data_IF_441118796397
#
_entry.id   IF_441118796397
#
_cell.length_a   1.000
_cell.length_b   1.000
_cell.length_c   1.000
_cell.angle_alpha   90.00
_cell.angle_beta   90.00
_cell.angle_gamma   90.00
#
_symmetry.space_group_name_H-M   'P 1'
#
loop_
_entity.id
_entity.type
_entity.pdbx_description
1 polymer ?
#
# COMPACT_ATOMS: atom_id res chain seq x y z
N UNK A 1 -12.38 -12.61 0.77
CA UNK A 1 -12.21 -13.88 0.72
C UNK A 1 -11.38 -14.54 0.48
N UNK A 2 -10.49 -15.11 0.79
CA UNK A 2 -9.13 -16.20 -0.09
C UNK A 2 -9.48 -16.72 -0.98
N UNK A 3 -8.43 -17.25 -2.09
CA UNK A 3 -9.42 -18.70 -3.15
C UNK A 3 -9.93 -19.75 -2.05
N UNK A 4 -8.87 -20.17 -1.18
CA UNK A 4 -8.92 -21.09 -0.05
C UNK A 4 -10.70 -20.89 0.96
N UNK A 5 -10.56 -19.66 0.81
CA UNK A 5 -12.29 -19.35 1.96
C UNK A 5 -12.95 -19.64 0.78
N UNK A 6 -12.92 -18.93 -0.64
CA UNK A 6 -14.09 -19.37 -1.61
C UNK A 6 -13.98 -20.99 -1.56
N UNK A 7 -13.14 -21.87 -1.65
CA UNK A 7 -13.31 -22.99 -1.44
C UNK A 7 -13.88 -23.94 -0.69
N UNK A 8 -13.96 -23.67 0.53
CA UNK A 8 -14.34 -23.63 1.82
C UNK A 8 -16.43 -23.37 1.73
N UNK A 9 -16.20 -22.04 1.30
CA UNK A 9 -17.84 -22.29 1.18
C UNK A 9 -18.04 -22.69 0.08
N UNK A 10 -17.41 -23.49 -0.45
CA UNK A 10 -18.64 -24.55 -1.46
C UNK A 10 -18.67 -24.31 -2.93
N UNK A 11 -17.93 -23.19 -3.25
CA UNK A 11 -17.66 -22.79 -4.65
C UNK A 11 -17.34 -24.02 -5.50
N UNK A 12 -18.10 -23.98 -6.41
CA UNK A 12 -17.99 -25.49 -7.59
C UNK A 12 -16.59 -25.08 -8.25
N UNK A 13 -15.95 -25.80 -8.68
CA UNK A 13 -14.66 -26.20 -9.48
C UNK A 13 -14.46 -25.39 -10.82
N UNK A 14 -16.00 -25.37 -11.29
CA UNK A 14 -16.29 -24.79 -12.61
C UNK A 14 -15.88 -23.02 -12.67
N UNK A 15 -16.61 -22.64 -11.49
CA UNK A 15 -16.71 -21.00 -11.03
C UNK A 15 -14.91 -20.90 -10.47
N UNK A 16 -14.62 -21.73 -9.47
CA UNK A 16 -13.04 -21.62 -9.01
C UNK A 16 -12.23 -21.41 -10.12
N UNK A 17 -12.42 -21.76 -10.77
CA UNK A 17 -11.20 -21.62 -12.22
C UNK A 17 -11.69 -20.62 -12.93
N UNK A 18 -12.45 -19.89 -13.17
CA UNK A 18 -12.70 -18.29 -13.72
C UNK A 18 -11.92 -16.96 -12.96
N UNK A 19 -11.54 -17.67 -11.52
CA UNK A 19 -11.01 -16.21 -11.04
C UNK A 19 -9.28 -16.27 -11.67
N UNK A 20 -8.91 -15.52 -11.47
CA UNK A 20 -7.21 -15.70 -11.90
C UNK A 20 -6.47 -16.07 -10.82
N UNK A 21 -5.37 -16.66 -12.24
CA UNK A 21 -4.23 -17.55 -11.69
C UNK A 21 -3.44 -16.83 -10.33
N UNK A 22 -2.97 -16.02 -10.33
CA UNK A 22 -2.23 -14.91 -9.15
C UNK A 22 -3.27 -15.40 -8.27
N UNK A 23 -4.47 -15.02 -8.13
CA UNK A 23 -5.62 -14.81 -6.61
C UNK A 23 -5.74 -16.95 -6.45
N UNK A 24 -5.82 -17.46 -7.48
CA UNK A 24 -6.08 -18.92 -7.31
C UNK A 24 -4.74 -19.44 -6.49
N UNK A 25 -3.26 -18.93 -6.41
CA UNK A 25 -2.21 -19.18 -6.14
C UNK A 25 -2.39 -19.45 -4.70
N UNK A 26 -2.96 -17.94 -4.50
CA UNK A 26 -2.69 -16.95 -3.51
C UNK A 26 -1.31 -16.12 -3.04
N UNK A 27 -0.69 -14.99 -2.31
CA UNK A 27 0.27 -14.62 -2.37
C UNK A 27 1.52 -14.88 -1.99
N UNK A 28 1.41 -15.97 -0.95
CA UNK A 28 2.93 -17.04 -0.63
C UNK A 28 3.49 -17.82 -1.70
N UNK A 29 2.33 -17.81 -2.51
CA UNK A 29 3.03 -19.22 -3.60
C UNK A 29 4.09 -17.74 -4.29
N UNK A 30 3.36 -16.34 -4.91
CA UNK A 30 3.78 -15.39 -5.38
C UNK A 30 4.81 -14.53 -5.38
N UNK A 31 5.57 -15.19 -3.94
CA UNK A 31 6.73 -14.54 -3.42
C UNK A 31 7.73 -14.01 -3.92
N UNK A 32 7.98 -14.75 -5.61
CA UNK A 32 9.15 -14.43 -6.65
C UNK A 32 8.74 -13.33 -6.80
N UNK A 33 7.48 -13.16 -7.41
CA UNK A 33 6.94 -12.07 -8.32
C UNK A 33 6.90 -10.95 -7.23
N UNK A 34 6.36 -11.05 -6.24
CA UNK A 34 6.34 -9.72 -4.90
C UNK A 34 7.48 -9.40 -4.51
N UNK A 35 8.98 -9.83 -4.81
CA UNK A 35 9.97 -9.65 -4.43
C UNK A 35 10.32 -9.77 -2.82
N UNK A 36 9.15 -10.93 -2.15
CA UNK A 36 9.01 -11.13 -0.31
C UNK A 36 10.68 -12.27 -0.49
N UNK A 37 11.65 -11.53 -0.46
CA UNK A 37 12.70 -12.63 0.02
C UNK A 37 13.59 -12.21 1.35
N UNK A 38 14.34 -13.06 1.95
CA UNK A 38 15.14 -12.74 2.97
C UNK A 38 14.39 -12.59 4.38
N UNK A 39 14.20 -11.57 5.13
CA UNK A 39 13.08 -10.84 5.81
C UNK A 39 11.65 -11.15 5.87
N UNK A 40 11.30 -10.43 4.78
CA UNK A 40 10.16 -10.75 3.88
C UNK A 40 9.39 -12.18 3.17
N UNK A 41 10.16 -13.02 3.51
CA UNK A 41 10.18 -14.33 2.68
C UNK A 41 8.80 -15.11 3.61
N UNK A 42 8.08 -15.95 3.12
CA UNK A 42 6.81 -16.51 3.71
C UNK A 42 7.12 -17.22 4.92
N UNK A 43 7.97 -17.79 5.10
CA UNK A 43 8.41 -18.68 6.15
C UNK A 43 8.67 -17.94 7.46
N UNK A 44 8.69 -16.46 6.91
CA UNK A 44 8.59 -15.65 8.30
C UNK A 44 7.70 -15.01 8.71
N UNK A 45 6.67 -15.16 7.70
CA UNK A 45 5.26 -14.31 8.36
C UNK A 45 4.41 -15.32 9.04
N UNK A 46 3.97 -14.26 9.74
CA UNK A 46 2.39 -14.97 11.05
C UNK A 46 1.40 -15.93 11.06
N UNK A 47 1.44 -16.25 11.46
CA UNK A 47 0.40 -17.53 11.39
C UNK A 47 -0.43 -17.50 10.55
N UNK A 48 -1.48 -16.85 11.23
CA UNK A 48 -2.90 -16.27 10.21
C UNK A 48 -2.67 -16.29 8.53
N UNK A 49 -1.55 -15.98 8.22
CA UNK A 49 -0.84 -15.67 6.97
C UNK A 49 -0.10 -16.38 6.34
N UNK A 50 0.22 -17.40 6.62
CA UNK A 50 0.70 -18.90 6.18
C UNK A 50 -0.01 -19.35 5.53
N UNK A 51 0.22 -20.09 4.28
CA UNK A 51 -0.93 -20.69 3.27
C UNK A 51 -1.50 -21.23 3.48
N UNK A 52 -3.07 -20.92 2.90
CA UNK A 52 -4.17 -21.56 3.57
C UNK A 52 -4.89 -21.84 5.07
N UNK A 53 -4.43 -20.89 5.51
CA UNK A 53 -4.96 -20.59 7.14
C UNK A 53 -6.05 -19.36 7.14
N UNK A 54 -5.58 -17.99 6.21
CA UNK A 54 -6.79 -17.02 5.96
C UNK A 54 -7.59 -17.28 4.58
N UNK A 55 -8.81 -17.83 5.48
CA UNK A 55 -9.93 -17.76 4.01
C UNK A 55 -10.45 -16.46 4.01
N UNK A 56 -11.08 -15.86 5.35
CA UNK A 56 -11.77 -14.80 5.60
C UNK A 56 -11.05 -13.52 6.31
N UNK A 57 -10.71 -12.12 5.76
CA UNK A 57 -10.23 -11.19 6.56
C UNK A 57 -11.79 -10.30 6.23
N UNK A 58 -12.30 -10.06 8.11
CA UNK A 58 -13.33 -9.13 8.05
C UNK A 58 -12.76 -7.49 8.41
N UNK A 59 -12.86 -6.82 8.20
CA UNK A 59 -12.27 -5.62 8.42
C UNK A 59 -13.17 -4.38 8.69
N UNK A 60 -13.53 -3.94 10.29
CA UNK A 60 -14.22 -3.19 10.57
C UNK A 60 -14.01 -1.87 10.66
N UNK A 61 -14.40 -0.87 9.97
CA UNK A 61 -14.09 0.55 10.27
C UNK A 61 -15.32 1.43 11.02
N UNK A 62 -14.94 2.17 12.46
CA UNK A 62 -15.60 2.87 13.22
C UNK A 62 -15.48 4.22 13.08
N UNK A 63 -16.18 4.92 13.55
CA UNK A 63 -15.92 6.42 14.06
C UNK A 63 -15.30 6.77 15.37
N UNK A 64 -15.53 6.06 16.28
CA UNK A 64 -14.88 5.86 17.34
C UNK A 64 -14.35 4.54 18.00
N UNK A 65 -13.94 4.50 19.38
CA UNK A 65 -13.41 3.68 19.92
C UNK A 65 -14.34 2.54 20.44
N UNK A 66 -15.37 3.36 21.30
CA UNK A 66 -17.15 2.50 21.24
C UNK A 66 -17.80 2.21 20.10
N UNK A 67 -18.04 2.76 19.27
CA UNK A 67 -18.40 2.14 18.21
C UNK A 67 -17.75 0.97 17.48
N UNK A 68 -16.42 1.10 17.63
CA UNK A 68 -15.24 -0.40 16.99
C UNK A 68 -15.90 -1.43 18.35
N UNK A 69 -15.72 -1.24 19.16
CA UNK A 69 -15.89 -2.09 20.45
C UNK A 69 -17.64 -2.89 20.44
N UNK A 70 -18.26 -1.85 20.01
CA UNK A 70 -19.67 -2.42 19.87
C UNK A 70 -20.12 -3.34 18.43
N UNK A 71 -19.26 -3.07 17.45
CA UNK A 71 -19.38 -3.37 15.88
C UNK A 71 -18.20 -4.88 16.16
N UNK A 72 -17.22 -4.95 16.89
CA UNK A 72 -16.57 -6.16 17.01
C UNK A 72 -17.34 -7.12 17.90
N UNK A 73 -18.00 -7.09 19.29
CA UNK A 73 -18.63 -7.73 20.13
C UNK A 73 -19.53 -7.86 19.05
N UNK A 74 -20.69 -7.49 18.36
CA UNK A 74 -21.21 -7.95 17.68
C UNK A 74 -21.11 -8.77 16.33
N UNK A 75 -19.86 -8.87 15.77
CA UNK A 75 -19.01 -9.95 14.81
C UNK A 75 -18.96 -11.21 15.62
N UNK A 76 -18.11 -10.92 16.76
CA UNK A 76 -17.65 -11.92 17.95
C UNK A 76 -18.89 -13.22 18.03
N UNK A 77 -19.78 -12.77 18.49
CA UNK A 77 -20.92 -13.08 19.02
C UNK A 77 -21.94 -14.03 17.48
N UNK A 78 -22.26 -13.33 16.14
CA UNK A 78 -22.21 -14.07 15.24
C UNK A 78 -21.11 -14.96 14.56
N UNK A 79 -19.86 -14.84 14.98
CA UNK A 79 -19.23 -16.18 14.93
C UNK A 79 -18.95 -16.69 15.68
N UNK A 80 -19.04 -16.89 16.83
CA UNK A 80 -19.60 -17.71 17.91
C UNK A 80 -20.74 -18.45 17.68
N UNK A 81 -21.80 -17.87 17.52
CA UNK A 81 -23.21 -18.63 17.02
C UNK A 81 -23.56 -19.71 15.30
N UNK A 82 -22.01 -19.30 14.43
CA UNK A 82 -21.69 -19.76 13.00
C UNK A 82 -21.19 -21.67 13.75
N UNK A 83 -21.25 -22.13 12.78
CA UNK A 83 -20.67 -23.49 12.95
C UNK A 83 -19.67 -23.68 11.59
N UNK A 84 -18.85 -24.12 11.92
CA UNK A 84 -17.32 -24.29 10.97
C UNK A 84 -16.84 -23.39 10.47
N UNK A 85 -16.93 -21.71 11.23
CA UNK A 85 -15.73 -20.46 11.15
C UNK A 85 -14.59 -20.77 12.74
N UNK A 86 -13.76 -20.38 12.69
CA UNK A 86 -13.09 -20.03 13.68
C UNK A 86 -12.07 -18.65 13.22
N UNK A 87 -12.29 -17.84 14.43
CA UNK A 87 -11.52 -16.77 14.72
C UNK A 87 -10.45 -17.63 14.99
N UNK A 88 -8.75 -17.28 13.68
CA UNK A 88 -7.33 -17.09 13.89
C UNK A 88 -6.60 -16.26 14.29
N UNK A 89 -7.18 -14.93 14.50
CA UNK A 89 -6.00 -13.91 14.71
C UNK A 89 -7.22 -12.43 14.54
N UNK A 90 -7.08 -11.42 15.17
CA UNK A 90 -7.72 -10.58 15.76
C UNK A 90 -6.66 -9.23 15.80
N UNK A 91 -6.60 -8.51 14.52
CA UNK A 91 -5.67 -7.27 15.36
C UNK A 91 -6.39 -5.45 14.98
N UNK A 92 -6.15 -4.99 16.23
CA UNK A 92 -6.26 -3.87 16.07
C UNK A 92 -5.46 -2.63 15.36
N UNK A 93 -6.05 -1.92 14.74
CA UNK A 93 -5.37 -0.91 14.17
C UNK A 93 -5.93 0.37 13.80
N UNK A 94 -5.78 1.45 13.74
CA UNK A 94 -5.74 2.96 13.56
C UNK A 94 -4.86 3.58 13.94
N UNK A 95 -4.97 5.15 13.41
CA UNK A 95 -3.89 6.31 13.48
C UNK A 95 -4.51 6.87 15.02
N UNK A 96 -3.65 6.62 15.67
CA UNK A 96 -3.57 7.19 16.95
C UNK A 96 -3.60 8.99 17.06
N UNK A 97 -2.96 9.68 16.15
CA UNK A 97 -2.56 10.69 16.13
C UNK A 97 -2.62 11.04 14.50
N UNK A 98 -3.72 11.72 13.95
CA UNK A 98 -4.34 11.93 12.92
C UNK A 98 -3.74 11.98 11.39
N UNK A 99 -4.05 10.29 11.43
CA UNK A 99 -3.12 9.99 10.22
C UNK A 99 -1.95 10.03 9.61
N UNK A 100 -1.26 9.64 10.85
CA UNK A 100 0.60 9.71 10.61
C UNK A 100 1.08 7.71 10.41
N UNK A 101 1.77 7.93 9.07
CA UNK A 101 2.37 6.44 9.21
C UNK A 101 3.32 6.19 10.57
N UNK A 102 3.82 5.45 10.88
CA UNK A 102 4.91 4.71 11.46
C UNK A 102 6.31 5.83 12.14
N UNK A 103 6.63 6.17 10.77
CA UNK A 103 7.95 7.27 10.63
C UNK A 103 7.17 8.63 10.76
N UNK A 104 6.12 8.69 11.32
CA UNK A 104 5.56 10.52 11.45
C UNK A 104 5.54 11.24 10.47
N UNK A 105 4.95 10.68 9.32
CA UNK A 105 4.19 11.23 7.79
C UNK A 105 2.83 11.44 7.94
N UNK A 106 2.74 12.16 7.48
CA UNK A 106 1.05 12.65 7.13
C UNK A 106 0.35 11.58 6.03
N UNK A 107 -0.23 10.79 6.18
CA UNK A 107 -0.76 9.84 4.81
C UNK A 107 -2.45 10.42 4.54
N UNK A 108 -3.05 9.51 4.13
CA UNK A 108 -4.15 9.65 3.24
C UNK A 108 -4.30 10.97 2.78
N UNK A 109 -3.69 11.54 1.99
CA UNK A 109 -3.57 12.85 1.79
C UNK A 109 -3.86 12.72 -0.13
N UNK A 110 -3.81 11.81 -0.74
CA UNK A 110 -4.04 11.33 -2.20
C UNK A 110 -4.75 10.08 -2.18
N UNK A 111 -6.02 9.96 -3.24
CA UNK A 111 -6.65 9.11 -2.94
C UNK A 111 -7.24 9.07 -4.92
N UNK A 112 -7.39 8.45 -5.54
CA UNK A 112 -7.54 8.59 -6.88
C UNK A 112 -9.01 8.56 -7.06
N UNK A 113 -9.77 9.48 -7.89
CA UNK A 113 -11.67 10.01 -8.12
C UNK A 113 -11.45 9.18 -8.86
N UNK A 114 -12.78 7.99 -8.90
CA UNK A 114 -13.19 7.31 -9.51
C UNK A 114 -14.94 7.76 -10.42
N UNK A 115 -14.85 7.26 -11.83
CA UNK A 115 -15.75 8.22 -12.39
C UNK A 115 -17.02 6.91 -12.43
N UNK A 116 -17.99 8.33 -12.34
CA UNK A 116 -19.55 7.93 -11.37
C UNK A 116 -19.38 7.51 -9.93
N UNK A 117 -18.34 7.88 -9.08
CA UNK A 117 -18.17 7.92 -8.09
C UNK A 117 -19.12 8.97 -7.05
N UNK A 118 -19.66 10.61 -7.90
CA UNK A 118 -19.82 11.64 -7.47
C UNK A 118 -18.35 12.30 -6.71
N UNK A 119 -17.43 11.84 -6.86
CA UNK A 119 -16.34 12.49 -6.17
C UNK A 119 -15.58 13.31 -7.49
N UNK A 120 -15.64 14.24 -7.25
CA UNK A 120 -14.55 14.94 -8.30
C UNK A 120 -12.47 15.78 -8.17
N UNK A 121 -12.11 14.83 -9.00
CA UNK A 121 -11.08 15.12 -8.68
C UNK A 121 -9.78 15.97 -7.97
N UNK A 122 -8.98 15.91 -7.15
CA UNK A 122 -8.75 17.12 -6.17
C UNK A 122 -7.50 17.46 -6.86
N UNK A 123 -7.15 18.96 -7.23
CA UNK A 123 -6.25 19.41 -7.64
C UNK A 123 -4.82 18.84 -7.60
N UNK A 124 -4.29 18.45 -8.86
CA UNK A 124 -2.81 18.11 -9.54
C UNK A 124 -3.70 16.32 -9.70
N UNK A 125 -4.86 16.25 -9.95
CA UNK A 125 -5.17 15.26 -10.38
C UNK A 125 -6.02 15.35 -11.88
N UNK A 126 -5.43 14.69 -12.90
CA UNK A 126 -5.81 15.54 -14.14
C UNK A 126 -7.36 14.78 -14.48
N UNK A 127 -7.99 13.89 -14.20
CA UNK A 127 -9.20 13.09 -14.24
C UNK A 127 -9.60 12.07 -13.56
N UNK A 128 -10.99 11.72 -13.10
CA UNK A 128 -11.40 10.69 -12.90
C UNK A 128 -10.69 9.57 -13.83
N UNK A 129 -11.08 8.51 -12.92
CA UNK A 129 -10.14 7.22 -13.69
C UNK A 129 -11.20 6.20 -13.62
N UNK A 130 -11.32 5.55 -14.56
CA UNK A 130 -12.21 4.34 -15.30
C UNK A 130 -12.96 3.95 -13.84
N UNK A 131 -14.43 3.25 -13.47
CA UNK A 131 -15.05 2.72 -12.45
C UNK A 131 -14.37 1.39 -12.77
N UNK A 132 -13.90 0.28 -13.95
CA UNK A 132 -13.31 -0.69 -13.97
C UNK A 132 -11.80 -0.72 -13.81
N UNK A 133 -11.31 0.26 -13.39
CA UNK A 133 -9.89 -0.30 -12.51
C UNK A 133 -10.24 -0.84 -11.04
N UNK A 134 -11.36 -0.21 -10.62
CA UNK A 134 -11.57 -0.53 -9.30
C UNK A 134 -12.69 -1.50 -8.84
N UNK A 135 -13.46 -1.73 -9.95
CA UNK A 135 -14.59 -2.76 -9.63
C UNK A 135 -15.20 -3.26 -10.66
N UNK A 136 -15.65 -4.65 -10.52
CA UNK A 136 -15.79 -5.86 -12.14
C UNK A 136 -16.67 -5.38 -12.48
N UNK A 137 -17.03 -5.87 -13.85
CA UNK A 137 -18.08 -5.18 -14.79
C UNK A 137 -18.27 -4.49 -15.69
N UNK A 138 -17.43 -3.07 -15.17
CA UNK A 138 -17.41 -1.75 -15.55
C UNK A 138 -16.11 -1.65 -16.71
N UNK A 139 -16.61 -0.73 -17.39
CA UNK A 139 -15.24 -0.37 -18.25
C UNK A 139 -14.17 0.19 -17.39
N UNK A 140 -12.78 -0.26 -18.04
CA UNK A 140 -11.12 -0.05 -17.55
C UNK A 140 -10.79 0.86 -18.40
N UNK A 141 -10.00 1.86 -17.88
CA UNK A 141 -9.03 2.83 -18.75
C UNK A 141 -8.31 2.04 -20.80
N UNK A 142 -8.45 0.48 -20.82
CA UNK A 142 -7.90 0.18 -22.06
C UNK A 142 -9.84 -0.08 -22.86
N UNK A 143 -10.89 0.63 -22.26
CA UNK A 143 -12.18 1.28 -23.23
C UNK A 143 -12.94 -0.48 -22.78
N UNK A 144 -12.31 -1.24 -21.96
CA UNK A 144 -13.09 -2.85 -22.06
C UNK A 144 -13.37 -3.08 -20.31
N UNK A 145 -14.28 -3.64 -20.09
CA UNK A 145 -14.59 -4.50 -19.00
C UNK A 145 -13.31 -5.35 -18.60
N UNK A 146 -12.66 -5.37 -17.40
CA UNK A 146 -11.59 -6.52 -17.21
C UNK A 146 -12.56 -7.57 -17.14
N UNK A 147 -11.46 -8.81 -17.17
CA UNK A 147 -12.19 -10.49 -17.13
C UNK A 147 -12.77 -10.26 -15.62
N UNK A 148 -13.72 -11.17 -15.13
CA UNK A 148 -14.34 -10.96 -13.65
C UNK A 148 -14.60 -12.67 -13.53
N UNK A 149 -14.78 -13.28 -12.33
CA UNK A 149 -15.07 -14.15 -12.33
C UNK A 149 -16.55 -14.49 -12.48
N UNK A 150 -17.14 -15.89 -13.12
CA UNK A 150 -18.44 -16.32 -13.18
C UNK A 150 -19.02 -17.56 -12.51
N UNK A 151 -20.29 -16.86 -12.34
CA UNK A 151 -21.68 -16.81 -13.12
C UNK A 151 -21.28 -14.67 -12.66
N UNK A 152 -21.87 -14.03 -13.70
CA UNK A 152 -21.86 -12.27 -13.26
C UNK A 152 -22.97 -12.41 -11.79
N UNK A 153 -23.14 -13.11 -11.29
CA UNK A 153 -24.06 -12.88 -10.05
C UNK A 153 -23.00 -12.82 -9.07
N UNK A 154 -21.61 -13.40 -9.21
CA UNK A 154 -21.09 -13.92 -8.12
C UNK A 154 -19.91 -12.70 -8.93
N UNK A 155 -19.18 -12.38 -10.38
CA UNK A 155 -18.26 -11.13 -10.32
C UNK A 155 -18.49 -9.80 -10.42
N UNK A 156 -19.96 -9.46 -10.66
CA UNK A 156 -20.13 -8.28 -11.16
C UNK A 156 -20.16 -7.28 -10.02
N UNK A 157 -20.00 -6.18 -9.66
CA UNK A 157 -19.97 -5.14 -8.67
C UNK A 157 -18.57 -5.87 -7.27
N UNK A 158 -17.97 -7.00 -7.35
CA UNK A 158 -17.29 -7.27 -6.52
C UNK A 158 -15.55 -6.39 -7.08
N UNK A 159 -14.32 -6.88 -6.32
CA UNK A 159 -13.38 -5.97 -6.55
C UNK A 159 -12.01 -7.07 -5.98
N UNK A 160 -11.43 -6.86 -6.33
CA UNK A 160 -10.06 -7.39 -5.47
C UNK A 160 -9.06 -7.14 -4.65
N UNK A 161 -8.68 -7.12 -3.31
CA UNK A 161 -8.25 -6.60 -2.21
C UNK A 161 -6.65 -7.15 -2.33
N UNK A 162 -5.77 -6.60 -2.08
CA UNK A 162 -4.32 -6.66 -1.36
C UNK A 162 -4.23 -6.02 0.06
N UNK A 163 -3.85 -7.23 0.98
CA UNK A 163 -4.10 -7.18 2.15
C UNK A 163 -1.82 -7.59 2.55
N UNK A 164 -1.18 -6.78 2.73
CA UNK A 164 0.23 -6.95 3.33
C UNK A 164 0.35 -6.12 4.87
N UNK A 165 0.76 -7.19 5.44
CA UNK A 165 0.94 -6.69 7.13
C UNK A 165 2.38 -5.86 6.73
N UNK A 166 2.75 -5.25 7.68
CA UNK A 166 3.80 -4.39 7.89
C UNK A 166 4.66 -4.40 8.92
N UNK A 167 5.78 -5.02 9.24
CA UNK A 167 6.43 -4.29 11.18
C UNK A 167 7.37 -2.82 9.98
N UNK A 168 7.55 -1.81 10.87
CA UNK A 168 8.50 -0.59 10.43
C UNK A 168 9.23 -0.95 11.56
N UNK A 169 10.41 -0.63 10.87
CA UNK A 169 12.07 -0.79 11.99
C UNK A 169 11.78 1.28 12.17
N UNK A 170 11.41 1.90 13.12
CA UNK A 170 11.71 3.28 13.27
C UNK A 170 12.91 3.39 13.58
N UNK A 171 12.94 2.63 14.60
CA UNK A 171 14.59 2.25 14.83
C UNK A 171 15.78 2.39 13.93
N UNK A 172 15.76 1.62 13.27
CA UNK A 172 16.67 1.77 12.40
C UNK A 172 16.63 2.76 10.98
N UNK A 173 15.23 3.43 10.95
CA UNK A 173 15.11 4.42 10.41
C UNK A 173 15.69 6.11 10.92
N UNK A 174 15.33 6.17 12.39
CA UNK A 174 15.97 6.78 13.31
C UNK A 174 17.26 7.03 12.97
N UNK A 175 18.10 5.18 13.36
CA UNK A 175 19.52 5.33 13.60
C UNK A 175 20.48 6.22 11.75
N UNK A 176 19.47 5.44 10.69
CA UNK A 176 19.92 6.12 9.12
C UNK A 176 19.93 7.31 9.38
N UNK A 177 19.08 8.19 9.74
CA UNK A 177 18.88 9.30 9.44
C UNK A 177 20.08 10.51 10.37
N UNK A 178 20.28 9.72 11.91
CA UNK A 178 21.39 10.59 12.54
C UNK A 178 22.56 10.14 11.82
N UNK A 179 22.91 9.09 11.17
CA UNK A 179 24.07 8.85 10.68
C UNK A 179 24.69 9.72 9.44
N UNK A 180 23.20 10.22 8.41
CA UNK A 180 23.64 11.45 7.72
C UNK A 180 22.97 12.49 7.53
N UNK A 181 22.53 13.02 8.91
CA UNK A 181 21.92 14.56 9.12
C UNK A 181 22.79 14.50 10.23
N UNK A 182 23.27 15.53 10.16
CA UNK A 182 24.33 16.41 11.21
C UNK A 182 23.34 17.24 12.48
N UNK A 183 22.27 18.07 12.37
CA UNK A 183 21.06 18.46 12.53
C UNK A 183 20.32 18.18 12.53
N UNK A 184 18.97 18.15 13.16
CA UNK A 184 18.19 18.11 13.47
C UNK A 184 17.20 18.18 11.83
N UNK A 185 17.06 19.49 11.44
CA UNK A 185 16.70 20.04 9.93
C UNK A 185 17.62 19.13 9.12
N UNK A 186 18.84 18.79 9.12
CA UNK A 186 19.44 17.92 7.99
C UNK A 186 18.61 16.57 7.88
N UNK A 187 18.08 16.23 8.97
CA UNK A 187 17.89 15.04 9.11
C UNK A 187 16.29 14.97 8.44
N UNK A 188 15.49 15.54 8.68
CA UNK A 188 14.25 16.15 8.42
C UNK A 188 14.10 16.16 7.27
N UNK A 189 15.18 16.89 6.60
CA UNK A 189 15.14 17.24 4.94
C UNK A 189 15.60 16.09 4.25
N UNK A 190 16.55 15.03 4.83
CA UNK A 190 16.63 13.92 4.00
C UNK A 190 15.45 13.10 4.37
N UNK A 191 14.71 12.40 5.26
CA UNK A 191 13.56 11.75 5.33
C UNK A 191 12.88 12.27 4.43
N UNK A 192 12.38 13.92 4.27
CA UNK A 192 11.45 14.56 3.33
C UNK A 192 11.92 14.28 1.73
N UNK A 193 13.35 13.86 1.82
CA UNK A 193 13.99 13.76 0.32
C UNK A 193 13.39 12.07 0.37
N UNK A 194 13.66 11.59 0.93
CA UNK A 194 13.39 10.09 0.43
C UNK A 194 12.00 9.59 0.76
N UNK A 195 11.01 10.38 1.54
CA UNK A 195 9.43 10.11 1.11
C UNK A 195 8.66 10.86 0.00
N UNK A 196 9.20 12.05 -0.04
CA UNK A 196 8.75 13.47 -1.45
C UNK A 196 8.14 14.51 -1.00
N UNK A 197 8.02 14.28 0.80
CA UNK A 197 7.08 15.37 1.32
C UNK A 197 7.60 15.22 3.09
N UNK A 198 7.40 16.48 3.42
CA UNK A 198 7.81 17.01 4.70
C UNK A 198 7.06 15.55 5.33
N UNK A 199 6.94 16.13 7.40
CA UNK A 199 5.79 15.15 7.89
C UNK A 199 4.81 15.34 8.36
N UNK A 200 4.43 17.05 7.95
CA UNK A 200 3.14 17.49 7.65
C UNK A 200 2.29 17.13 6.64
N UNK A 201 2.87 16.45 5.76
CA UNK A 201 2.37 16.49 4.28
C UNK A 201 2.77 17.03 3.52
N UNK A 202 3.24 18.75 3.50
CA UNK A 202 3.39 19.42 2.54
C UNK A 202 4.62 18.50 1.44
N UNK A 203 4.27 18.71 0.15
CA UNK A 203 5.17 18.28 -1.05
C UNK A 203 6.41 19.03 -0.75
N UNK A 204 7.55 18.17 -1.37
CA UNK A 204 8.78 19.12 -1.63
C UNK A 204 8.79 20.05 -3.17
N UNK A 205 8.15 19.22 -4.22
CA UNK A 205 7.35 20.60 -5.35
C UNK A 205 6.67 21.61 -4.81
N UNK A 206 6.41 21.93 -3.62
CA UNK A 206 5.63 23.36 -3.27
C UNK A 206 6.86 23.90 -2.25
N UNK A 207 7.19 23.11 -1.43
CA UNK A 207 7.84 23.84 -0.21
C UNK A 207 9.28 22.79 -0.42
N UNK A 208 10.17 23.33 -1.45
CA UNK A 208 11.53 22.15 -1.52
C UNK A 208 12.47 22.46 -0.35
N UNK A 209 12.62 23.72 0.54
CA UNK A 209 13.49 24.39 1.57
C UNK A 209 13.13 23.75 3.25
N UNK A 210 11.82 23.89 2.93
CA UNK A 210 11.47 23.65 4.63
C UNK A 210 10.24 23.25 5.11
N UNK A 211 9.69 22.51 6.12
CA UNK A 211 8.30 22.38 6.47
C UNK A 211 7.58 23.08 6.10
N UNK A 212 6.43 23.36 5.83
CA UNK A 212 4.80 23.63 5.97
C UNK A 212 3.71 23.56 6.08
N UNK A 213 3.97 23.44 7.52
CA UNK A 213 2.55 22.64 8.26
C UNK A 213 1.25 22.93 7.43
N UNK A 214 0.61 24.45 6.96
CA UNK A 214 -0.34 24.91 6.57
C UNK A 214 -1.01 24.07 5.15
N UNK A 215 -0.10 24.74 4.67
CA UNK A 215 0.20 23.55 2.97
C UNK A 215 0.00 22.12 3.66
N UNK A 216 1.04 21.67 4.25
CA UNK A 216 0.45 20.34 4.57
C UNK A 216 -0.89 19.94 4.80
N UNK A 217 -1.85 20.49 5.48
CA UNK A 217 -3.19 20.55 6.53
C UNK A 217 -4.18 20.73 5.53
N UNK A 218 -3.59 21.46 4.04
CA UNK A 218 -4.64 22.05 3.34
C UNK A 218 -5.06 21.20 2.34
N UNK A 219 -6.05 20.00 1.81
CA UNK A 219 -6.13 19.02 0.67
C UNK A 219 -6.47 20.05 -0.55
N UNK A 220 -6.58 21.02 -0.63
CA UNK A 220 -6.55 21.82 -1.96
C UNK A 220 -5.63 21.93 -2.83
N UNK A 221 -4.40 21.96 -1.65
CA UNK A 221 -2.93 22.54 -2.43
C UNK A 221 -2.12 21.50 -2.00
N UNK A 222 -2.07 20.89 -0.86
CA UNK A 222 -1.42 19.52 -0.65
C UNK A 222 -0.84 18.62 -1.38
N UNK A 223 -1.72 18.48 -2.70
CA UNK A 223 -1.62 17.47 -3.80
C UNK A 223 -1.40 18.03 -5.31
N UNK A 224 -1.82 19.76 -5.23
CA UNK A 224 -1.36 20.41 -6.46
C UNK A 224 -0.49 20.55 -7.47
N UNK A 225 0.26 19.49 -7.82
CA UNK A 225 1.88 19.21 -8.00
C UNK A 225 2.08 18.41 -9.04
N UNK A 226 2.72 18.60 -9.96
CA UNK A 226 4.00 17.84 -10.88
C UNK A 226 5.03 17.81 -10.91
N UNK A 227 5.20 16.82 -11.65
CA UNK A 227 7.44 16.88 -12.14
C UNK A 227 7.51 17.54 -13.45
N UNK A 228 7.34 17.59 -14.06
CA UNK A 228 7.91 17.98 -15.26
C UNK A 228 8.32 19.10 -15.26
N UNK A 229 8.71 20.13 -14.22
CA UNK A 229 9.14 20.73 -14.28
C UNK A 229 10.64 20.57 -13.27
N UNK A 230 10.81 19.45 -12.98
CA UNK A 230 11.83 19.07 -11.99
C UNK A 230 12.00 17.75 -12.75
N UNK A 231 12.37 17.62 -14.12
CA UNK A 231 12.85 15.96 -15.07
C UNK A 231 13.46 15.27 -14.10
N UNK A 232 14.50 16.26 -13.79
CA UNK A 232 16.30 15.93 -12.97
C UNK A 232 15.90 15.47 -11.60
N UNK A 233 14.99 15.68 -11.02
CA UNK A 233 14.85 15.30 -9.68
C UNK A 233 15.50 15.90 -8.59
N UNK A 234 16.04 17.22 -8.90
CA UNK A 234 16.73 17.92 -8.37
C UNK A 234 15.76 18.24 -7.07
N UNK A 235 14.72 18.71 -6.55
CA UNK A 235 13.55 18.76 -6.34
C UNK A 235 13.10 17.61 -5.14
N UNK A 236 12.61 17.18 -6.14
CA UNK A 236 12.17 16.04 -5.62
C UNK A 236 12.78 14.89 -6.44
N UNK A 237 13.65 13.75 -5.43
CA UNK A 237 14.24 12.52 -6.05
C UNK A 237 13.69 12.03 -6.77
N UNK A 238 14.27 10.98 -7.77
CA UNK A 238 13.89 10.25 -9.23
C UNK A 238 13.63 9.32 -8.06
N UNK A 239 14.13 8.60 -7.21
CA UNK A 239 14.05 7.47 -6.38
C UNK A 239 13.46 7.95 -5.64
N UNK A 240 12.84 8.47 -4.96
CA UNK A 240 11.66 8.68 -3.70
C UNK A 240 10.73 8.16 -4.05
N UNK A 241 10.35 7.74 -2.53
CA UNK A 241 9.05 6.84 -2.64
C UNK A 241 7.87 7.52 -3.54
N UNK A 242 7.45 8.75 -2.84
CA UNK A 242 6.32 9.19 -3.84
C UNK A 242 6.31 9.30 -4.91
N UNK A 243 7.28 9.71 -5.70
CA UNK A 243 7.53 10.14 -7.05
C UNK A 243 7.68 8.24 -7.90
N UNK A 244 8.29 7.30 -7.06
CA UNK A 244 8.24 5.87 -7.97
C UNK A 244 6.72 5.94 -8.00
N UNK A 245 6.03 5.84 -7.12
CA UNK A 245 4.45 4.95 -6.60
C UNK A 245 3.12 5.80 -7.16
N UNK A 246 3.99 7.02 -7.80
CA UNK A 246 2.58 7.85 -8.15
C UNK A 246 3.74 8.66 -9.14
N UNK A 247 4.05 8.55 -10.48
CA UNK A 247 5.11 9.43 -11.11
C UNK A 247 4.13 10.09 -11.90
N UNK A 248 3.48 10.65 -12.36
CA UNK A 248 2.22 11.40 -12.59
C UNK A 248 2.49 12.11 -13.40
N UNK A 249 2.89 13.28 -14.32
CA UNK A 249 3.16 13.92 -15.33
C UNK A 249 4.73 13.51 -15.85
N UNK A 250 5.31 12.32 -15.62
CA UNK A 250 6.97 12.32 -15.84
C UNK A 250 7.06 11.67 -17.05
N UNK A 251 8.38 11.59 -17.43
CA UNK A 251 8.68 10.85 -18.78
C UNK A 251 8.25 9.30 -18.21
N UNK A 252 7.96 8.93 -17.66
CA UNK A 252 7.30 7.39 -17.36
C UNK A 252 5.68 7.49 -18.02
N UNK A 253 5.30 8.35 -18.08
CA UNK A 253 3.98 8.36 -18.94
C UNK A 253 4.18 8.39 -20.24
N UNK A 254 5.16 8.03 -21.03
CA UNK A 254 5.38 7.99 -22.31
C UNK A 254 5.41 6.65 -22.57
N UNK A 255 5.67 5.53 -21.55
CA UNK A 255 6.11 3.92 -21.84
C UNK A 255 5.01 3.50 -20.89
N UNK A 256 3.92 4.16 -20.23
CA UNK A 256 2.89 2.94 -19.95
C UNK A 256 1.90 4.16 -19.39
N UNK A 257 0.70 3.87 -19.34
CA UNK A 257 -0.51 4.23 -18.57
C UNK A 257 -0.37 4.13 -17.24
N UNK A 258 0.13 5.23 -16.63
CA UNK A 258 -0.08 5.38 -15.41
C UNK A 258 -0.92 5.02 -14.39
N UNK A 259 -2.44 5.63 -14.83
CA UNK A 259 -4.03 5.48 -14.36
C UNK A 259 -4.08 3.79 -14.39
N UNK A 260 -3.72 3.08 -14.98
CA UNK A 260 -4.23 1.34 -14.73
C UNK A 260 -3.34 1.01 -13.30
N UNK A 261 -2.58 1.73 -12.97
CA UNK A 261 -1.46 1.45 -11.66
C UNK A 261 -2.24 1.94 -10.73
N UNK A 262 -3.06 2.85 -10.66
CA UNK A 262 -3.70 3.94 -9.58
C UNK A 262 -4.57 2.49 -8.72
N UNK A 263 -4.45 3.05 -7.26
CA UNK A 263 -5.02 1.94 -6.07
C UNK A 263 -6.12 2.86 -5.18
N UNK A 264 -6.93 2.33 -4.74
CA UNK A 264 -7.62 3.08 -3.68
C UNK A 264 -7.27 2.25 -2.47
N UNK A 265 -6.76 3.02 -1.77
CA UNK A 265 -6.43 2.75 0.05
C UNK A 265 -6.97 2.94 1.01
N UNK A 266 -6.94 1.45 1.32
CA UNK A 266 -7.44 1.41 3.11
C UNK A 266 -6.58 1.16 4.19
N UNK A 267 -5.50 1.52 3.93
CA UNK A 267 -4.53 0.92 4.77
C UNK A 267 -4.73 2.09 6.28
N UNK A 268 -4.47 1.23 7.05
CA UNK A 268 -4.15 1.74 8.74
C UNK A 268 -3.00 1.81 9.51
N UNK A 269 -2.72 2.14 9.98
CA UNK A 269 -1.43 1.69 11.03
C UNK A 269 -1.71 1.50 12.60
N UNK A 270 -0.79 0.17 12.93
CA UNK A 270 -0.79 0.27 14.36
C UNK A 270 0.46 0.73 15.13
N UNK A 271 0.11 0.33 16.69
CA UNK A 271 1.58 0.48 17.38
C UNK A 271 1.20 1.93 17.77
N UNK A 272 2.49 2.21 18.40
CA UNK A 272 3.01 3.85 19.12
C UNK A 272 2.89 4.78 18.45
N UNK A 273 2.59 5.88 18.79
CA UNK A 273 3.33 7.14 17.59
C UNK A 273 4.58 7.34 17.38
N UNK A 274 4.96 8.42 16.34
CA UNK A 274 6.15 8.09 15.84
C UNK A 274 7.09 8.83 16.98
N UNK A 275 7.75 8.07 17.18
CA UNK A 275 8.73 9.08 18.22
C UNK A 275 11.23 9.52 17.59
N UNK A 276 11.54 10.13 17.49
CA UNK A 276 12.95 10.40 17.44
C UNK A 276 13.75 9.25 18.65
N UNK A 277 13.04 9.51 19.48
CA UNK A 277 14.09 8.67 21.08
C UNK A 277 13.86 7.11 20.33
N UNK A 278 13.09 6.05 19.44
CA UNK A 278 13.16 5.47 19.19
C UNK A 278 13.96 4.92 18.32
N UNK A 279 14.99 3.56 19.25
CA UNK A 279 16.29 3.19 18.87
C UNK A 279 16.07 1.96 18.24
N UNK A 280 17.00 0.92 17.47
CA UNK A 280 17.08 -0.17 16.68
C UNK A 280 16.79 -1.50 17.19
N UNK A 281 17.27 -1.26 18.65
CA UNK A 281 17.13 -2.57 19.70
C UNK A 281 15.29 -2.80 19.82
N UNK A 282 14.65 -1.44 19.95
CA UNK A 282 13.52 -1.42 19.80
C UNK A 282 12.37 -2.30 19.05
N UNK A 283 12.91 -1.95 17.60
CA UNK A 283 12.29 -2.54 16.05
C UNK A 283 12.22 -3.88 16.88
N UNK A 284 12.95 -4.95 17.08
CA UNK A 284 12.33 -6.32 17.35
C UNK A 284 11.30 -6.65 18.56
N UNK A 285 10.33 -5.66 19.32
CA UNK A 285 9.31 -5.94 19.41
C UNK A 285 8.33 -5.70 18.69
N UNK A 286 8.73 -5.74 17.06
CA UNK A 286 7.49 -5.72 16.08
C UNK A 286 6.15 -5.05 16.74
N UNK A 287 6.00 -3.96 17.24
CA UNK A 287 4.81 -3.73 18.47
C UNK A 287 4.53 -2.53 17.34
N UNK A 288 4.98 -1.83 16.09
CA UNK A 288 4.47 -1.04 14.77
C UNK A 288 4.43 -1.11 13.68
N UNK A 289 3.53 -0.94 13.20
CA UNK A 289 3.83 -0.76 10.89
C UNK A 289 2.36 -0.53 10.53
N UNK A 290 1.90 -1.21 9.43
CA UNK A 290 1.15 -0.85 9.08
C UNK A 290 0.32 -2.03 8.48
N UNK A 291 -1.19 -2.11 8.23
CA UNK A 291 -1.71 -2.92 7.56
C UNK A 291 -2.14 -1.97 5.81
N UNK A 292 -0.83 -2.34 5.32
CA UNK A 292 -1.29 -1.98 3.63
C UNK A 292 -2.50 -2.71 2.93
N UNK A 293 -4.34 -2.00 2.69
CA UNK A 293 -4.80 -2.68 2.02
C UNK A 293 -5.67 -1.71 1.17
N UNK A 294 -5.44 -2.02 0.14
CA UNK A 294 -5.88 -1.58 -1.54
C UNK A 294 -6.72 -1.89 -1.94
N UNK A 295 -7.68 -1.75 -3.00
CA UNK A 295 -8.59 -2.06 -3.84
C UNK A 295 -8.20 -1.95 -5.32
N UNK A 296 -8.46 -2.83 -5.95
CA UNK A 296 -8.16 -2.26 -7.41
C UNK A 296 -8.97 -3.74 -7.69
N UNK A 297 -9.32 -3.78 -9.27
CA UNK A 297 -10.36 -4.54 -10.02
C UNK A 297 -9.25 -5.64 -10.50
N UNK A 298 -7.73 -5.07 -10.49
CA UNK A 298 -6.44 -6.06 -10.91
C UNK A 298 -5.52 -5.85 -9.66
N UNK A 299 -6.36 -6.10 -8.34
CA UNK A 299 -5.27 -6.02 -7.63
C UNK A 299 -3.89 -6.85 -7.40
N UNK A 300 -4.09 -7.54 -7.46
CA UNK A 300 -2.72 -9.08 -7.74
C UNK A 300 -1.59 -8.27 -9.25
N UNK A 301 -2.38 -8.71 -10.15
CA UNK A 301 -1.06 -7.61 -11.07
C UNK A 301 -0.58 -6.49 -10.58
N UNK A 302 -1.17 -5.43 -10.05
CA UNK A 302 -1.25 -4.03 -9.69
C UNK A 302 0.01 -4.32 -8.58
N UNK A 303 -0.08 -4.82 -7.72
CA UNK A 303 0.79 -4.92 -6.32
C UNK A 303 2.46 -5.96 -7.33
N UNK A 304 1.81 -6.86 -7.55
CA UNK A 304 3.17 -7.79 -8.19
C UNK A 304 4.14 -6.84 -9.11
N UNK A 305 3.53 -6.09 -10.44
CA UNK A 305 3.68 -4.94 -11.21
C UNK A 305 4.43 -3.95 -10.15
N UNK A 306 4.12 -3.02 -9.41
CA UNK A 306 4.60 -2.49 -8.33
C UNK A 306 5.65 -2.62 -7.78
N UNK A 307 6.14 -4.06 -6.94
CA UNK A 307 6.89 -4.69 -6.46
C UNK A 307 8.22 -5.14 -7.25
N UNK A 308 7.58 -5.19 -8.47
CA UNK A 308 9.09 -6.02 -9.18
C UNK A 308 9.49 -4.61 -9.69
N UNK A 309 8.85 -3.47 -10.67
CA UNK A 309 9.67 -2.41 -11.48
C UNK A 309 9.65 -1.06 -10.62
N UNK A 310 8.80 -0.81 -9.84
CA UNK A 310 8.62 0.65 -9.24
C UNK A 310 9.62 0.44 -7.93
N UNK A 311 9.48 -0.49 -6.94
CA UNK A 311 9.64 -0.61 -5.37
C UNK A 311 11.34 -1.18 -5.70
N UNK A 312 11.29 -2.68 -6.55
CA UNK A 312 12.48 -3.59 -6.39
C UNK A 312 13.57 -3.54 -7.26
N UNK A 313 13.23 -2.60 -8.51
CA UNK A 313 14.38 -3.10 -9.43
C UNK A 313 14.78 -1.40 -9.20
N UNK A 314 16.06 -1.92 -9.76
CA UNK A 314 17.38 -1.06 -9.63
C UNK A 314 17.32 -0.18 -10.33
N UNK A 315 17.45 -0.24 -11.72
CA UNK A 315 17.14 0.62 -13.13
C UNK A 315 16.17 1.11 -13.50
N UNK A 316 15.20 1.54 -12.53
CA UNK A 316 13.77 2.67 -12.53
C UNK A 316 14.76 4.05 -12.58
N UNK A 317 13.61 4.38 -13.79
CA UNK A 317 14.44 5.63 -14.56
C UNK A 317 16.08 6.02 -14.50
N UNK A 318 16.52 5.52 -14.69
CA UNK A 318 18.28 5.16 -15.20
C UNK A 318 18.86 5.47 -13.45
N UNK A 319 18.26 5.25 -12.21
CA UNK A 319 19.00 4.69 -11.17
C UNK A 319 20.16 3.87 -10.49
N UNK A 320 20.15 2.92 -12.01
CA UNK A 320 21.18 2.14 -11.32
C UNK A 320 20.43 0.92 -10.52
N UNK A 321 21.59 0.60 -9.50
CA UNK A 321 20.90 -0.59 -8.65
C UNK A 321 19.71 0.17 -7.56
N UNK A 322 19.61 1.66 -7.55
CA UNK A 322 18.26 1.73 -6.21
C UNK A 322 16.98 1.35 -6.24
N UNK A 323 17.01 1.26 -5.00
CA UNK A 323 14.97 0.62 -5.12
C UNK A 323 14.09 1.71 -4.26
N UNK A 324 13.17 1.73 -4.28
CA UNK A 324 12.53 2.30 -2.89
C UNK A 324 12.97 2.21 -1.44
N UNK A 325 13.77 3.37 -1.42
CA UNK A 325 13.99 4.06 0.23
C UNK A 325 13.18 3.60 1.19
N UNK A 326 11.69 3.37 1.14
CA UNK A 326 10.99 3.12 2.19
C UNK A 326 10.39 1.83 2.38
N UNK A 327 10.35 1.44 1.18
CA UNK A 327 9.54 -0.22 1.07
C UNK A 327 10.17 -1.17 0.24
N UNK A 328 11.31 -0.78 -0.50
CA UNK A 328 12.17 -1.79 -0.94
C UNK A 328 12.68 -2.20 -0.20
N UNK A 329 13.39 -3.77 -0.34
CA UNK A 329 13.89 -4.62 -0.04
C UNK A 329 15.47 -4.72 -0.12
N UNK A 330 15.85 -4.43 1.10
CA UNK A 330 17.37 -3.64 0.81
C UNK A 330 18.42 -4.71 1.56
N UNK A 331 19.51 -4.87 1.07
CA UNK A 331 20.89 -5.81 1.33
C UNK A 331 21.80 -4.73 2.35
N UNK A 332 23.22 -4.98 2.20
CA UNK A 332 23.63 -4.37 2.52
C UNK A 332 24.46 -3.29 1.66
N UNK A 333 23.64 -2.97 0.41
CA UNK A 333 24.33 -2.33 -0.58
C UNK A 333 23.25 -1.31 -0.61
N UNK A 334 22.22 -1.05 -0.05
CA UNK A 334 21.29 -0.27 -0.09
C UNK A 334 21.54 1.17 -0.31
N UNK A 335 21.09 2.11 -1.50
CA UNK A 335 20.98 3.06 -1.65
C UNK A 335 20.55 4.07 -1.98
N UNK A 336 20.56 5.86 -1.77
CA UNK A 336 19.73 6.84 -2.47
C UNK A 336 20.49 7.94 -3.04
N UNK A 337 20.41 8.36 -3.84
CA UNK A 337 20.58 9.59 -4.98
C UNK A 337 19.98 10.49 -4.62
N UNK A 338 20.26 11.98 -4.13
CA UNK A 338 19.85 12.96 -4.30
C UNK A 338 20.53 13.81 -5.38
N UNK A 339 19.70 14.06 -6.50
CA UNK A 339 20.17 15.22 -7.74
C UNK A 339 20.48 16.05 -7.27
N UNK A 340 21.77 17.17 -7.24
CA UNK A 340 21.72 18.19 -6.70
C UNK A 340 23.61 18.92 -7.90
N UNK A 341 23.46 19.58 -7.79
CA UNK A 341 24.82 20.74 -8.72
C UNK A 341 25.64 21.00 -7.48
N UNK A 342 26.99 20.78 -7.97
CA UNK A 342 27.83 20.61 -9.13
C UNK A 342 27.85 18.80 -9.36
N UNK A 343 27.57 17.92 -8.17
CA UNK A 343 27.74 16.84 -8.14
C UNK A 343 26.40 16.10 -7.44
N UNK A 344 25.99 15.51 -7.81
CA UNK A 344 24.98 14.46 -7.29
C UNK A 344 25.76 13.83 -5.96
N UNK A 345 24.81 13.64 -4.34
CA UNK A 345 24.88 13.50 -3.24
C UNK A 345 24.16 12.05 -3.05
N UNK A 346 25.23 10.89 -2.95
CA UNK A 346 24.93 9.31 -2.68
C UNK A 346 24.64 9.11 -1.54
N UNK A 347 23.89 8.38 -0.56
CA UNK A 347 23.64 7.66 0.00
C UNK A 347 23.76 6.32 0.29
N UNK A 348 24.90 5.77 1.38
CA UNK A 348 24.19 4.28 1.17
C UNK A 348 24.04 4.20 2.46
N UNK A 349 23.93 2.68 2.68
CA UNK A 349 23.67 1.76 4.15
C UNK A 349 21.53 2.06 4.18
N UNK A 350 21.19 2.22 3.34
CA UNK A 350 19.90 2.16 3.30
C UNK A 350 19.57 0.66 3.64
N UNK A 351 18.69 0.66 4.83
CA UNK A 351 18.10 -1.13 4.91
C UNK A 351 16.59 -0.93 5.16
N UNK A 352 15.77 -2.13 4.83
CA UNK A 352 15.16 -2.79 5.06
C UNK A 352 14.57 -1.85 5.87
N UNK A 353 13.08 -0.87 5.95
CA UNK A 353 12.24 -0.12 6.82
C UNK A 353 11.21 -0.90 7.06
N UNK A 354 10.48 -1.37 6.18
CA UNK A 354 9.25 -2.11 6.53
C UNK A 354 9.77 -3.62 5.60
N UNK A 355 9.30 -4.31 7.28
CA UNK A 355 9.00 -5.71 6.96
C UNK A 355 8.18 -6.47 6.75
N UNK A 356 7.57 -7.03 5.93
CA UNK A 356 6.47 -7.92 5.53
C UNK A 356 6.53 -8.96 6.34
N UNK A 357 5.27 -9.03 7.28
CA UNK A 357 4.84 -10.21 8.25
C UNK A 357 3.46 -10.97 8.17
N UNK A 358 3.39 -10.64 6.20
CA UNK A 358 1.71 -11.54 6.09
C UNK A 358 1.55 -10.56 5.02
N UNK A 359 0.44 -11.60 4.25
CA UNK A 359 0.01 -10.65 3.47
C UNK A 359 -0.97 -11.89 2.77
N UNK A 360 -2.27 -11.55 2.32
CA UNK A 360 -3.14 -12.06 1.24
C UNK A 360 -3.74 -11.19 -0.20
N UNK A 361 -4.13 -12.08 -1.12
CA UNK A 361 -5.33 -11.40 -2.16
C UNK A 361 -6.65 -12.16 -1.93
N UNK A 362 -7.64 -11.15 -1.71
CA UNK A 362 -8.76 -11.42 -1.59
C UNK A 362 -9.92 -10.77 -2.60
N UNK A 363 -10.79 -11.59 -3.12
CA UNK A 363 -12.18 -11.41 -3.52
C UNK A 363 -12.81 -10.99 -2.36
N UNK A 364 -13.44 -9.40 -2.68
CA UNK A 364 -14.62 -8.93 -1.64
C UNK A 364 -15.68 -9.03 -2.77
N UNK A 365 -16.63 -9.06 -2.31
CA UNK A 365 -17.83 -9.81 -3.50
C UNK A 365 -18.96 -8.42 -3.19
N UNK A 366 -19.72 -8.32 -3.71
CA UNK A 366 -20.18 -7.66 -3.97
C UNK A 366 -21.92 -8.37 -3.37
N UNK A 367 -22.79 -7.41 -2.88
CA UNK A 367 -23.94 -8.01 -2.07
C UNK A 367 -24.45 -8.78 -2.66
N UNK A 368 -24.82 -9.00 -4.43
CA UNK A 368 -25.44 -10.26 -4.80
C UNK A 368 -24.51 -11.27 -5.09
N UNK A 369 -23.58 -11.17 -5.09
CA UNK A 369 -22.18 -12.16 -4.78
C UNK A 369 -22.30 -12.90 -3.49
N UNK A 370 -22.49 -12.34 -2.17
CA UNK A 370 -22.61 -12.37 -0.56
C UNK A 370 -23.77 -13.54 -0.97
N UNK A 371 -25.62 -13.15 -1.53
CA UNK A 371 -26.28 -13.65 -1.71
C UNK A 371 -26.20 -15.38 -2.57
N UNK A 372 -25.61 -14.94 -3.33
CA UNK A 372 -25.07 -16.21 -4.33
C UNK A 372 -24.07 -17.47 -3.24
N UNK A 373 -22.99 -16.65 -2.91
CA UNK A 373 -22.14 -17.48 -2.03
C UNK A 373 -23.01 -18.57 -0.79
N UNK A 374 -23.96 -17.46 -0.32
CA UNK A 374 -24.75 -18.13 0.75
C UNK A 374 -25.98 -19.62 0.19
N UNK A 375 -25.93 -19.56 -1.34
CA UNK A 375 -27.08 -20.52 -1.85
C UNK A 375 -25.61 -21.72 -2.43
N UNK A 376 -25.20 -21.14 -2.39
CA UNK A 376 -23.96 -22.93 -2.57
C UNK A 376 -24.14 -23.95 -1.43
N UNK A 377 -24.25 -23.87 -0.26
CA UNK A 377 -24.65 -24.92 0.81
C UNK A 377 -25.66 -25.86 0.32
#
# INVERSE_FOLDING_TARGET
LSFEGLKALGVPDAQLKTFPLPFQQGMAARAEQLRDFGPNAPENWEDVFKPGNCHLALTIYAVDDAALDKALATARTELDQSSGVTLIGEHRFGAPDGAKNPFGFRDSISQPAVEGSGVDPLPGEERAIKAGEFILGYESENGQPLGMPEPAALGKNGTFVVLRKYNSRVGCFNAFLKAHGETAEDRERLAAKMFGRWRSGAPLTLSPDHDDPDLGADPQRNNDFNFKDDPKGRVVPLGCHMRRLNPRDSELTLLTDVNIHRIIRRSSTFGPVYSEDVAPKDDAKGDRGLFFIFISARAYDTIEFMQQEWINRGNFVDLGEERDPIVGLHEEDGRFTIPQAPARKRIDGVQTFNVMKGGEYLFMPSLSALKWLAEQR
#
